data_IF_866805771146
#
_entry.id   IF_866805771146
#
_cell.length_a   1.000
_cell.length_b   1.000
_cell.length_c   1.000
_cell.angle_alpha   90.00
_cell.angle_beta   90.00
_cell.angle_gamma   90.00
#
_symmetry.space_group_name_H-M   'P 1'
#
loop_
_entity.id
_entity.type
_entity.pdbx_description
1 polymer ?
#
# COMPACT_ATOMS: atom_id res chain seq x y z
N UNK A 1 0.90 -14.00 27.38
CA UNK A 1 2.12 -14.45 25.86
C UNK A 1 1.01 -15.25 24.99
N UNK A 2 -0.37 -14.46 24.64
CA UNK A 2 -1.42 -16.41 24.24
C UNK A 2 -1.88 -15.37 22.75
N UNK A 3 -1.68 -14.14 22.00
CA UNK A 3 -2.26 -13.30 21.31
C UNK A 3 -1.16 -12.35 20.35
N UNK A 4 -0.46 -13.63 18.96
CA UNK A 4 -0.05 -12.89 17.85
C UNK A 4 0.70 -11.51 17.76
N UNK A 5 0.86 -11.08 18.77
CA UNK A 5 1.85 -9.99 18.38
C UNK A 5 2.90 -10.39 19.08
N UNK A 6 4.09 -9.67 18.29
CA UNK A 6 5.98 -10.26 18.34
C UNK A 6 6.30 -10.32 19.66
N UNK A 7 5.44 -9.91 21.28
CA UNK A 7 5.97 -9.93 22.14
C UNK A 7 6.89 -8.61 23.24
N UNK A 8 7.05 -7.63 21.63
CA UNK A 8 7.80 -6.72 22.23
C UNK A 8 7.42 -5.67 23.25
N UNK A 9 7.99 -5.22 23.66
CA UNK A 9 7.74 -4.23 25.28
C UNK A 9 6.74 -2.49 24.28
N UNK A 10 6.16 -1.88 25.10
CA UNK A 10 5.61 -0.73 24.70
C UNK A 10 6.35 -0.12 23.05
N UNK A 11 7.49 0.38 24.18
CA UNK A 11 8.60 1.46 23.57
C UNK A 11 8.84 0.66 22.22
N UNK A 12 9.32 -0.74 21.91
CA UNK A 12 10.14 -1.18 20.87
C UNK A 12 8.90 -1.89 19.99
N UNK A 13 7.74 -1.13 20.08
CA UNK A 13 6.57 -1.42 18.97
C UNK A 13 6.53 -0.28 18.48
N UNK A 14 6.27 1.22 19.30
CA UNK A 14 6.57 2.29 18.61
C UNK A 14 7.60 2.76 18.15
N UNK A 15 8.88 1.97 18.63
CA UNK A 15 10.34 2.59 17.68
C UNK A 15 9.88 1.47 16.54
N UNK A 16 9.57 0.56 16.11
CA UNK A 16 9.05 -0.24 14.96
C UNK A 16 8.22 0.47 13.89
N UNK A 17 7.64 0.67 14.19
CA UNK A 17 6.44 1.83 13.80
C UNK A 17 6.84 2.71 13.05
N UNK A 18 7.63 3.44 14.15
CA UNK A 18 8.44 5.14 13.57
C UNK A 18 9.46 4.44 12.40
N UNK A 19 10.30 3.31 12.33
CA UNK A 19 11.24 2.73 11.22
C UNK A 19 10.31 2.55 10.34
N UNK A 20 8.66 1.66 10.26
CA UNK A 20 8.05 1.74 8.95
C UNK A 20 7.91 3.10 8.29
N UNK A 21 7.75 3.66 9.54
CA UNK A 21 7.34 5.52 8.24
C UNK A 21 8.33 5.74 7.87
N UNK A 22 9.26 5.72 8.31
CA UNK A 22 10.63 5.91 7.33
C UNK A 22 10.80 5.24 6.07
N UNK A 23 10.48 4.10 6.10
CA UNK A 23 9.92 3.31 4.69
C UNK A 23 9.13 3.79 3.67
N UNK A 24 7.78 4.16 4.34
CA UNK A 24 6.80 4.93 3.49
C UNK A 24 7.26 6.00 3.02
N UNK A 25 7.93 6.84 4.02
CA UNK A 25 8.51 8.21 3.33
C UNK A 25 9.76 8.04 2.73
N UNK A 26 10.14 7.16 2.20
CA UNK A 26 11.30 6.69 0.83
C UNK A 26 10.61 5.94 -0.05
N UNK A 27 9.63 5.22 0.25
CA UNK A 27 8.43 4.98 -0.97
C UNK A 27 7.86 6.16 -1.49
N UNK A 28 7.54 6.88 -1.07
CA UNK A 28 6.92 7.81 -1.68
C UNK A 28 7.67 8.95 -2.63
N UNK A 29 8.84 9.25 -2.17
CA UNK A 29 10.13 9.74 -2.77
C UNK A 29 10.61 8.95 -4.25
N UNK A 30 10.66 7.87 -3.72
CA UNK A 30 11.06 6.48 -4.99
C UNK A 30 9.90 6.30 -6.10
N UNK A 31 8.77 6.26 -5.33
CA UNK A 31 7.41 5.96 -6.57
C UNK A 31 7.66 7.35 -7.44
N UNK A 32 7.98 8.59 -6.88
CA UNK A 32 8.02 9.63 -7.80
C UNK A 32 9.07 9.85 -9.09
N UNK A 33 9.79 9.67 -9.31
CA UNK A 33 11.28 9.46 -9.98
C UNK A 33 11.16 7.80 -10.44
N UNK A 34 10.80 7.04 -9.90
CA UNK A 34 10.56 5.73 -10.55
C UNK A 34 9.06 5.87 -11.66
N UNK A 35 8.34 6.67 -10.81
CA UNK A 35 7.34 6.16 -12.26
C UNK A 35 7.33 7.45 -13.35
N UNK A 36 8.22 8.29 -13.32
CA UNK A 36 8.72 9.58 -14.46
C UNK A 36 9.70 8.78 -15.15
N UNK A 37 10.71 7.49 -14.60
CA UNK A 37 11.73 6.85 -15.48
C UNK A 37 11.02 5.84 -16.27
N UNK A 38 10.01 4.85 -15.52
CA UNK A 38 9.58 4.06 -16.35
C UNK A 38 8.12 3.77 -16.70
N UNK A 39 7.60 4.90 -16.59
CA UNK A 39 5.78 5.21 -16.96
C UNK A 39 4.89 5.01 -15.83
N UNK A 40 3.83 5.50 -15.48
CA UNK A 40 3.29 5.33 -14.18
C UNK A 40 2.50 4.02 -14.49
N UNK A 41 2.00 3.52 -15.25
CA UNK A 41 1.19 2.02 -15.26
C UNK A 41 2.30 1.07 -14.91
N UNK A 42 3.69 1.04 -15.45
CA UNK A 42 4.03 -0.17 -14.93
C UNK A 42 4.50 0.06 -13.42
N UNK A 43 4.87 1.39 -13.37
CA UNK A 43 5.52 1.46 -11.67
C UNK A 43 4.25 1.26 -11.13
N UNK A 44 3.19 1.30 -10.64
CA UNK A 44 1.84 1.21 -9.91
C UNK A 44 2.02 -0.54 -9.87
N UNK A 45 1.91 -1.29 -11.47
CA UNK A 45 1.48 -2.64 -11.37
C UNK A 45 2.98 -3.26 -10.77
N UNK A 46 3.84 -2.94 -11.09
CA UNK A 46 5.35 -3.60 -9.73
C UNK A 46 5.19 -2.96 -8.29
N UNK A 47 5.01 -1.99 -8.06
CA UNK A 47 4.97 -1.46 -6.92
C UNK A 47 3.46 -2.03 -5.91
N UNK A 48 2.48 -2.37 -6.97
CA UNK A 48 1.64 -3.20 -6.25
C UNK A 48 1.76 -4.62 -6.02
N UNK A 49 2.50 -5.33 -6.93
CA UNK A 49 2.78 -7.04 -6.89
C UNK A 49 3.67 -7.01 -6.14
N UNK A 50 4.66 -6.07 -6.03
CA UNK A 50 5.79 -6.59 -4.94
C UNK A 50 5.44 -6.31 -3.16
N UNK A 51 4.24 -5.41 -3.04
CA UNK A 51 3.65 -5.19 -2.00
C UNK A 51 2.57 -6.50 -1.47
N UNK A 52 2.10 -7.03 -2.32
CA UNK A 52 1.38 -8.08 -2.43
C UNK A 52 2.50 -9.20 -2.46
N UNK A 53 3.78 -9.39 -2.94
CA UNK A 53 4.73 -10.51 -2.25
C UNK A 53 5.24 -10.46 -0.83
N UNK A 54 5.48 -9.41 -0.99
CA UNK A 54 6.29 -8.78 0.87
C UNK A 54 5.19 -9.32 1.71
N UNK A 55 4.11 -8.77 1.54
CA UNK A 55 2.84 -9.17 2.66
C UNK A 55 2.43 -10.41 3.05
N UNK A 56 2.87 -11.21 1.31
CA UNK A 56 2.21 -12.60 1.57
C UNK A 56 3.43 -13.80 2.51
N UNK A 57 4.73 -13.20 1.87
CA UNK A 57 5.81 -13.78 2.99
C UNK A 57 5.50 -13.03 4.13
N UNK A 58 5.46 -11.74 4.63
CA UNK A 58 5.34 -11.34 5.80
C UNK A 58 4.18 -11.91 6.71
N UNK A 59 2.86 -12.53 6.08
CA UNK A 59 1.79 -13.35 6.85
C UNK A 59 2.16 -14.29 7.25
N UNK A 60 3.41 -15.53 6.36
CA UNK A 60 3.91 -16.34 6.73
C UNK A 60 4.95 -16.35 7.67
N UNK A 61 5.43 -16.03 8.34
CA UNK A 61 6.64 -15.16 9.03
C UNK A 61 6.50 -15.36 10.13
N UNK A 62 6.73 -16.21 10.93
CA UNK A 62 6.93 -16.20 12.52
C UNK A 62 8.19 -16.05 13.57
N UNK A 63 8.77 -15.31 12.67
CA UNK A 63 10.17 -14.93 13.30
C UNK A 63 10.36 -13.77 13.46
N UNK A 64 10.02 -12.74 14.81
CA UNK A 64 10.31 -11.55 15.04
C UNK A 64 10.89 -10.53 14.70
N UNK A 65 12.96 -11.03 14.40
CA UNK A 65 13.67 -10.38 14.00
C UNK A 65 13.32 -10.22 12.35
N UNK A 66 12.84 -11.13 11.61
CA UNK A 66 12.65 -11.82 10.26
C UNK A 66 11.61 -10.44 9.90
N UNK A 67 10.31 -10.25 10.50
CA UNK A 67 8.73 -8.96 10.45
C UNK A 67 9.80 -7.84 10.84
N UNK A 68 10.61 -7.74 11.94
CA UNK A 68 10.94 -6.09 12.08
C UNK A 68 11.88 -6.00 10.84
N UNK A 69 13.04 -6.38 9.79
CA UNK A 69 13.20 -6.22 9.42
C UNK A 69 12.40 -5.80 7.61
N UNK A 70 11.47 -7.13 7.40
CA UNK A 70 10.44 -6.72 6.39
C UNK A 70 9.43 -5.57 6.47
N UNK A 71 9.05 -5.59 8.17
CA UNK A 71 8.11 -4.10 7.78
C UNK A 71 8.38 -3.22 7.59
N UNK A 72 9.16 -2.67 7.32
CA UNK A 72 9.58 -1.10 6.81
C UNK A 72 9.40 -1.29 5.20
N UNK A 73 10.31 -2.66 4.61
CA UNK A 73 10.40 -2.80 2.89
C UNK A 73 8.31 -3.20 2.67
N UNK A 74 7.67 -3.72 3.56
CA UNK A 74 6.28 -4.13 3.29
C UNK A 74 5.67 -2.38 3.36
N UNK A 75 6.32 -1.66 4.56
CA UNK A 75 5.58 0.14 4.50
C UNK A 75 5.93 0.18 3.21
N UNK A 76 6.67 0.48 2.67
CA UNK A 76 7.26 1.04 1.53
C UNK A 76 6.84 0.84 0.01
N UNK A 77 6.46 -0.18 0.09
CA UNK A 77 5.79 -0.87 -1.54
C UNK A 77 4.18 -0.42 -1.51
N UNK A 78 4.27 -1.06 0.08
CA UNK A 78 2.39 -0.70 0.01
C UNK A 78 1.90 0.73 0.58
N UNK A 79 2.70 1.72 0.19
CA UNK A 79 1.99 3.21 0.20
C UNK A 79 2.84 3.74 -0.58
N UNK A 80 4.14 3.29 -1.30
CA UNK A 80 4.64 4.69 -2.23
C UNK A 80 3.74 4.54 -3.21
N UNK A 81 3.59 4.10 -3.73
CA UNK A 81 2.11 4.26 -4.92
C UNK A 81 1.59 5.65 -4.91
N UNK A 82 1.29 5.92 -3.22
CA UNK A 82 -0.33 7.03 -3.19
C UNK A 82 0.55 8.43 -3.64
N UNK A 83 1.82 8.56 -3.91
CA UNK A 83 2.46 9.81 -4.41
C UNK A 83 2.21 10.13 -5.68
N UNK A 84 1.96 8.67 -6.50
CA UNK A 84 1.72 9.18 -7.93
C UNK A 84 -0.03 9.10 -8.20
N UNK A 85 -0.34 10.00 -7.16
CA UNK A 85 -2.41 9.36 -7.39
C UNK A 85 -2.84 10.85 -8.47
N UNK A 86 -1.84 11.77 -7.60
CA UNK A 86 -2.46 13.14 -8.00
C UNK A 86 -1.81 13.26 -9.48
N UNK A 87 -0.86 12.93 -9.59
CA UNK A 87 -0.03 13.07 -11.00
C UNK A 87 -1.18 12.23 -12.38
N UNK A 88 -1.12 10.89 -11.49
CA UNK A 88 -2.36 9.93 -12.74
C UNK A 88 -3.78 11.25 -12.61
N UNK A 89 -4.17 11.29 -11.73
CA UNK A 89 -5.67 11.88 -11.28
C UNK A 89 -5.19 13.59 -12.65
N UNK A 90 -4.35 14.09 -12.32
CA UNK A 90 -4.14 15.06 -13.06
C UNK A 90 -3.87 14.46 -14.73
N UNK A 91 -3.54 13.82 -15.22
CA UNK A 91 -3.41 13.13 -16.54
C UNK A 91 -4.53 12.66 -16.99
N UNK A 92 -5.46 11.67 -16.31
CA UNK A 92 -6.29 11.40 -16.91
C UNK A 92 -7.92 11.56 -17.30
N UNK A 93 -8.20 12.96 -15.88
CA UNK A 93 -9.03 13.80 -16.07
C UNK A 93 -9.01 15.54 -16.70
N UNK A 94 -9.78 15.67 -17.04
CA UNK A 94 -9.59 17.59 -17.21
C UNK A 94 -9.66 18.37 -16.56
N UNK A 95 -9.00 19.27 -16.93
CA UNK A 95 -8.56 20.41 -15.07
C UNK A 95 -9.95 21.31 -14.94
N UNK A 96 -11.04 21.15 -15.60
CA UNK A 96 -12.54 21.47 -14.72
C UNK A 96 -12.95 20.57 -14.02
N UNK A 97 -12.55 19.35 -14.37
CA UNK A 97 -13.60 18.37 -13.42
C UNK A 97 -12.07 17.29 -12.04
N UNK A 98 -10.75 18.02 -12.70
CA UNK A 98 -10.03 16.90 -11.86
C UNK A 98 -10.21 16.85 -10.15
N UNK A 99 -10.49 18.05 -9.64
CA UNK A 99 -10.55 18.28 -8.34
C UNK A 99 -11.48 17.52 -7.85
N UNK A 100 -12.55 17.47 -8.25
CA UNK A 100 -14.61 16.97 -8.24
C UNK A 100 -13.77 14.81 -8.43
N UNK A 101 -13.26 14.95 -9.31
CA UNK A 101 -13.36 13.47 -9.41
C UNK A 101 -11.68 12.97 -8.42
N UNK A 102 -11.14 13.36 -8.23
CA UNK A 102 -9.84 13.43 -7.49
C UNK A 102 -10.63 12.95 -5.96
N UNK A 103 -11.40 14.13 -5.62
CA UNK A 103 -11.70 13.94 -4.57
C UNK A 103 -12.97 13.12 -4.19
N UNK A 104 -13.66 12.51 -5.42
CA UNK A 104 -14.87 11.68 -5.52
C UNK A 104 -13.91 9.98 -5.22
N UNK A 105 -12.79 9.85 -6.08
CA UNK A 105 -12.14 8.62 -6.00
C UNK A 105 -11.21 8.32 -4.60
N UNK A 106 -11.00 9.60 -4.03
CA UNK A 106 -10.41 9.38 -2.62
C UNK A 106 -11.64 9.13 -1.29
N UNK A 107 -12.74 10.21 -1.56
CA UNK A 107 -13.35 9.87 -0.98
C UNK A 107 -13.87 8.24 -0.42
N UNK A 108 -14.14 7.78 -1.63
CA UNK A 108 -14.66 6.10 -2.05
C UNK A 108 -13.78 5.05 -1.17
N UNK A 109 -12.40 5.35 -1.78
CA UNK A 109 -11.38 5.07 -1.21
C UNK A 109 -11.35 4.81 0.51
N UNK A 110 -11.81 6.07 1.01
CA UNK A 110 -11.71 6.15 2.62
C UNK A 110 -12.67 5.28 2.98
N UNK A 111 -14.15 5.61 2.13
CA UNK A 111 -15.15 4.71 3.24
C UNK A 111 -14.79 3.15 3.33
N UNK A 112 -13.90 2.66 2.07
CA UNK A 112 -13.39 1.33 1.92
C UNK A 112 -12.24 0.91 3.08
N UNK A 113 -11.40 1.54 3.19
CA UNK A 113 -10.52 1.84 4.02
C UNK A 113 -11.07 1.90 5.52
N UNK A 114 -12.06 2.97 5.53
CA UNK A 114 -13.07 2.42 6.92
C UNK A 114 -13.32 1.19 7.71
N UNK A 115 -13.84 0.62 6.44
CA UNK A 115 -14.21 -0.82 7.07
C UNK A 115 -12.93 -1.84 7.38
N UNK A 116 -11.71 -1.80 6.49
CA UNK A 116 -10.65 -2.46 6.30
C UNK A 116 -9.88 -2.77 8.10
N UNK A 117 -9.84 -1.34 9.03
CA UNK A 117 -9.24 -2.30 10.12
C UNK A 117 -10.04 -2.73 11.32
N UNK A 118 -11.50 -2.83 10.58
CA UNK A 118 -12.08 -4.01 11.45
C UNK A 118 -12.72 -5.44 10.96
N UNK A 119 -12.39 -5.30 9.54
CA UNK A 119 -12.12 -6.64 9.23
C UNK A 119 -10.85 -7.38 9.51
N UNK A 120 -9.83 -6.93 8.81
CA UNK A 120 -8.32 -7.33 9.02
C UNK A 120 -8.43 -7.43 10.90
N UNK A 121 -8.79 -6.72 11.92
CA UNK A 121 -9.07 -6.72 12.97
C UNK A 121 -9.91 -8.14 14.33
N UNK A 122 -11.03 -8.32 13.20
CA UNK A 122 -11.43 -9.21 13.36
C UNK A 122 -11.44 -10.40 12.74
N UNK A 123 -10.65 -10.77 11.72
CA UNK A 123 -10.19 -12.31 11.39
C UNK A 123 -8.91 -12.51 11.90
N UNK A 124 -8.42 -11.43 12.67
CA UNK A 124 -6.69 -11.52 13.16
C UNK A 124 -7.40 -11.88 14.56
N UNK A 125 -8.42 -11.75 15.04
CA UNK A 125 -9.36 -12.39 16.33
C UNK A 125 -9.50 -13.40 16.42
N UNK A 126 -10.16 -13.81 14.76
CA UNK A 126 -10.68 -15.13 15.13
C UNK A 126 -9.78 -16.26 14.62
N UNK A 127 -9.16 -15.98 13.92
CA UNK A 127 -8.35 -16.97 12.55
C UNK A 127 -6.39 -16.84 12.89
N UNK A 128 -6.66 -15.31 13.62
CA UNK A 128 -4.92 -14.75 13.69
C UNK A 128 -4.31 -14.24 12.81
N UNK A 129 -3.67 -13.58 12.86
CA UNK A 129 -2.67 -12.73 11.73
C UNK A 129 -2.28 -13.04 10.42
N UNK A 130 -2.13 -14.36 10.29
CA UNK A 130 -1.65 -15.04 9.05
C UNK A 130 -2.69 -14.57 7.76
N UNK A 131 -3.65 -15.10 8.14
CA UNK A 131 -5.19 -14.66 7.08
C UNK A 131 -5.43 -13.82 7.24
N UNK A 132 -5.28 -12.95 7.69
CA UNK A 132 -5.93 -11.20 7.92
C UNK A 132 -4.77 -10.69 6.68
N UNK A 133 -3.47 -11.03 7.46
CA UNK A 133 -2.82 -10.70 6.00
C UNK A 133 -3.26 -10.85 5.09
N UNK A 134 -3.01 -12.29 4.63
CA UNK A 134 -3.13 -13.35 2.74
C UNK A 134 -4.17 -12.37 2.42
N UNK A 135 -5.54 -12.20 2.99
CA UNK A 135 -6.17 -11.48 2.77
C UNK A 135 -6.12 -9.81 2.25
N UNK A 136 -5.25 -9.19 3.34
CA UNK A 136 -4.50 -7.97 2.48
C UNK A 136 -3.93 -8.03 1.30
N UNK A 137 -3.34 -8.76 0.94
CA UNK A 137 -2.08 -9.47 0.10
C UNK A 137 -3.01 -9.70 -1.18
N UNK A 138 -3.87 -10.27 -1.25
CA UNK A 138 -4.93 -10.75 -1.98
C UNK A 138 -5.39 -9.51 -2.73
N UNK A 139 -6.02 -8.40 -1.93
CA UNK A 139 -6.69 -7.32 -2.32
C UNK A 139 -5.41 -6.37 -2.94
N UNK A 140 -4.44 -6.57 -2.54
CA UNK A 140 -3.18 -5.77 -3.68
C UNK A 140 -3.05 -6.21 -4.84
N UNK A 141 -3.34 -7.98 -4.53
CA UNK A 141 -3.33 -8.43 -6.38
C UNK A 141 -4.27 -7.91 -7.38
N UNK A 142 -5.76 -7.89 -6.23
CA UNK A 142 -6.82 -7.17 -7.26
C UNK A 142 -6.68 -5.79 -7.37
N UNK A 143 -5.78 -5.12 -6.78
CA UNK A 143 -5.59 -3.74 -6.85
C UNK A 143 -4.54 -3.71 -8.54
N UNK A 144 -3.54 -4.33 -8.43
CA UNK A 144 -3.17 -4.49 -9.33
C UNK A 144 -3.65 -4.88 -10.60
N UNK A 145 -4.71 -5.97 -10.66
CA UNK A 145 -5.15 -6.47 -12.02
C UNK A 145 -6.17 -5.72 -12.16
N UNK A 146 -6.83 -4.46 -11.09
CA UNK A 146 -7.51 -3.24 -11.35
C UNK A 146 -6.99 -1.93 -12.53
N UNK A 147 -5.65 -2.05 -12.03
CA UNK A 147 -4.92 -0.93 -12.80
C UNK A 147 -4.31 -1.42 -14.42
N UNK A 148 -4.41 -2.87 -14.68
CA UNK A 148 -4.29 -3.10 -15.87
C UNK A 148 -5.23 -2.42 -16.68
N UNK A 149 -6.12 -2.04 -16.79
CA UNK A 149 -7.57 -1.19 -17.30
C UNK A 149 -6.97 0.14 -17.41
N UNK A 150 -6.86 0.67 -16.47
CA UNK A 150 -5.84 2.04 -16.60
C UNK A 150 -4.66 2.48 -17.64
N UNK A 151 -4.90 3.22 -18.75
CA UNK A 151 -4.27 3.42 -20.03
C UNK A 151 -2.55 4.26 -19.28
N UNK A 152 -1.75 4.08 -19.59
CA UNK A 152 -0.33 4.92 -19.56
C UNK A 152 -0.67 6.28 -19.70
N UNK A 153 -0.39 6.90 -18.85
CA UNK A 153 -0.41 8.16 -18.62
C UNK A 153 0.52 9.35 -18.56
N UNK A 154 1.67 8.71 -18.95
CA UNK A 154 3.35 9.44 -18.70
C UNK A 154 3.14 10.37 -19.88
N UNK A 155 3.39 12.04 -20.05
CA UNK A 155 3.13 12.76 -20.75
C UNK A 155 2.00 13.30 -21.61
N UNK A 156 0.83 12.80 -21.42
CA UNK A 156 -0.49 13.43 -21.70
C UNK A 156 -0.37 14.70 -21.44
N UNK A 157 -0.86 15.22 -22.40
CA UNK A 157 -0.93 17.50 -22.43
C UNK A 157 -1.98 17.00 -20.93
N UNK A 158 -1.66 18.32 -20.42
CA UNK A 158 -2.79 18.64 -19.16
C UNK A 158 -4.18 19.48 -20.01
N UNK A 159 -5.04 18.64 -20.19
CA UNK A 159 -6.25 19.42 -20.83
C UNK A 159 -7.46 20.18 -19.79
#
# INVERSE_FOLDING_TARGET
PSRGGIGLGSGAMSAFVVIMQIGMWFGYITFGFVSDALGRKRTYITYLLTAAALLFIYASVRVPAVLLLLGPFVAFFATGYFSGFGAVTAEIYPTAIRASAQGFTYNIGRIASAAAPYAVGSLAQTHGFGPALTMCSAAFVLAAVAWIWIPETRGRPLT
#
